data_IF_866209575000
#
_entry.id   IF_866209575000
#
_cell.length_a   1.000
_cell.length_b   1.000
_cell.length_c   1.000
_cell.angle_alpha   90.00
_cell.angle_beta   90.00
_cell.angle_gamma   90.00
#
_symmetry.space_group_name_H-M   'P 1'
#
loop_
_entity.id
_entity.type
_entity.pdbx_description
1 polymer ?
#
# COMPACT_ATOMS: atom_id res chain seq x y z
N UNK A 1 -19.04 -17.93 -0.78
CA UNK A 1 -17.56 -16.99 -1.22
C UNK A 1 -16.94 -15.98 -0.15
N UNK A 2 -15.91 -17.01 0.17
CA UNK A 2 -14.99 -16.00 0.89
C UNK A 2 -13.54 -14.93 0.65
N UNK A 3 -13.84 -13.68 1.31
CA UNK A 3 -13.06 -12.81 1.36
C UNK A 3 -11.92 -12.91 2.56
N UNK A 4 -10.61 -12.78 2.12
CA UNK A 4 -9.38 -12.41 3.37
C UNK A 4 -8.90 -10.95 3.13
N UNK A 5 -8.11 -10.60 4.00
CA UNK A 5 -7.54 -9.69 3.98
C UNK A 5 -6.19 -9.58 3.83
N UNK A 6 -5.48 -9.15 2.64
CA UNK A 6 -3.72 -8.96 2.55
C UNK A 6 -3.21 -7.96 3.29
N UNK A 7 -2.61 -8.04 3.89
CA UNK A 7 -1.88 -7.37 4.71
C UNK A 7 -0.28 -6.70 4.41
N UNK A 8 -0.10 -5.50 3.86
CA UNK A 8 1.02 -5.20 3.49
C UNK A 8 1.78 -4.14 4.55
N UNK A 9 2.90 -4.66 5.64
CA UNK A 9 3.40 -3.67 6.39
C UNK A 9 4.67 -2.90 5.51
N UNK A 10 4.15 -1.29 5.84
CA UNK A 10 5.05 -0.57 4.62
C UNK A 10 5.91 0.63 5.52
N UNK A 11 6.80 0.87 5.07
CA UNK A 11 7.99 1.51 5.66
C UNK A 11 8.08 2.56 4.93
N UNK A 12 7.38 4.02 5.01
CA UNK A 12 8.01 5.01 3.73
C UNK A 12 9.00 6.12 4.71
N UNK A 13 10.35 6.31 4.14
CA UNK A 13 11.50 7.23 4.27
C UNK A 13 11.58 8.49 3.26
N UNK A 14 11.30 9.42 3.99
CA UNK A 14 11.40 10.63 2.90
C UNK A 14 12.77 10.89 2.43
N UNK A 15 13.30 10.89 1.12
CA UNK A 15 14.48 10.96 0.87
C UNK A 15 14.61 12.50 0.02
N UNK A 16 13.70 13.56 -0.09
CA UNK A 16 14.17 14.70 -1.00
C UNK A 16 14.53 15.58 0.42
N UNK A 17 14.70 16.61 -0.39
CA UNK A 17 15.44 17.50 0.50
C UNK A 17 14.47 19.20 0.37
N UNK A 18 13.31 19.09 0.54
CA UNK A 18 12.73 20.29 0.03
C UNK A 18 11.62 20.64 1.35
N UNK A 19 12.17 21.95 1.88
CA UNK A 19 11.75 22.21 3.04
C UNK A 19 9.84 22.00 3.39
N UNK A 20 9.20 21.77 2.90
CA UNK A 20 7.74 22.08 2.89
C UNK A 20 7.54 19.88 2.90
N UNK A 21 8.16 19.33 2.60
CA UNK A 21 8.34 17.71 3.06
C UNK A 21 7.48 17.15 1.83
N UNK A 22 6.86 16.30 1.97
CA UNK A 22 6.31 15.65 0.99
C UNK A 22 4.81 15.02 1.55
N UNK A 23 3.94 14.79 1.44
CA UNK A 23 2.74 13.89 1.82
C UNK A 23 2.40 12.75 1.41
N UNK A 24 2.06 11.76 2.54
CA UNK A 24 2.08 10.23 2.36
C UNK A 24 0.34 9.59 0.96
N UNK A 25 0.16 10.77 1.35
CA UNK A 25 -1.35 10.82 -0.05
C UNK A 25 -1.36 10.45 -1.02
N UNK A 26 -0.07 10.11 -1.70
CA UNK A 26 0.60 9.26 -2.77
C UNK A 26 1.01 7.86 -3.08
N UNK A 27 0.80 7.31 -2.00
CA UNK A 27 1.21 6.15 -1.26
C UNK A 27 0.50 4.91 -1.74
N UNK A 28 0.43 3.94 -2.16
CA UNK A 28 -0.55 2.67 -2.76
C UNK A 28 -0.21 1.42 -2.52
N UNK A 29 -1.30 0.99 -2.28
CA UNK A 29 -0.98 -0.13 -1.98
C UNK A 29 -2.25 -1.38 -2.82
N UNK A 30 -2.02 -1.91 -4.20
CA UNK A 30 -3.14 -2.62 -4.45
C UNK A 30 -2.84 -4.26 -4.63
N UNK A 31 -3.38 -5.00 -4.45
CA UNK A 31 -3.23 -6.77 -4.88
C UNK A 31 -3.75 -7.05 -6.06
N UNK A 32 -2.91 -7.56 -7.15
CA UNK A 32 -3.24 -7.93 -8.16
C UNK A 32 -3.22 -9.29 -8.69
N UNK A 33 -4.37 -9.55 -9.37
CA UNK A 33 -4.33 -11.10 -9.64
C UNK A 33 -3.80 -11.57 -10.74
N UNK A 34 -3.36 -12.66 -10.85
CA UNK A 34 -2.87 -13.50 -11.71
C UNK A 34 -3.29 -13.26 -13.64
N UNK A 35 -4.32 -12.82 -13.26
CA UNK A 35 -5.16 -12.32 -14.46
C UNK A 35 -5.04 -10.78 -14.81
N UNK A 36 -4.46 -9.98 -14.17
CA UNK A 36 -4.42 -8.78 -14.24
C UNK A 36 -5.14 -8.02 -13.89
N UNK A 37 -6.43 -8.26 -12.61
CA UNK A 37 -7.65 -7.38 -12.15
C UNK A 37 -6.50 -7.24 -10.95
N UNK A 38 -7.04 -5.48 -10.78
CA UNK A 38 -6.66 -5.46 -9.14
C UNK A 38 -7.70 -4.86 -8.14
N UNK A 39 -7.20 -4.80 -7.02
CA UNK A 39 -7.97 -4.20 -6.03
C UNK A 39 -7.06 -3.78 -4.90
N UNK A 40 -7.54 -2.67 -4.34
CA UNK A 40 -7.65 -1.58 -3.78
C UNK A 40 -7.56 -1.47 -2.53
N UNK A 41 -6.76 -0.76 -1.44
CA UNK A 41 -6.95 -0.58 0.11
C UNK A 41 -7.88 0.33 0.35
N UNK A 42 -8.79 0.80 -0.66
CA UNK A 42 -9.97 2.09 -0.45
C UNK A 42 -11.19 1.47 -0.68
N UNK A 43 -11.38 0.77 -1.90
CA UNK A 43 -12.38 0.21 -2.40
C UNK A 43 -13.47 -0.58 -1.73
N UNK A 44 -12.84 -1.28 -0.24
CA UNK A 44 -13.12 -1.03 1.08
C UNK A 44 -12.81 -0.24 1.93
N UNK A 45 -13.35 0.47 3.35
CA UNK A 45 -13.68 1.03 3.97
C UNK A 45 -12.48 -0.27 5.01
N UNK A 46 -11.21 -0.54 5.09
CA UNK A 46 -10.79 -1.50 5.82
C UNK A 46 -9.68 -0.39 6.52
N UNK A 47 -9.81 -0.64 7.64
CA UNK A 47 -8.82 -0.10 8.57
C UNK A 47 -7.92 -0.98 9.14
N UNK A 48 -6.89 -1.11 8.53
CA UNK A 48 -6.27 -2.32 9.39
C UNK A 48 -5.73 -1.73 10.84
N UNK A 49 -5.29 -2.62 11.60
CA UNK A 49 -4.50 -2.60 12.95
C UNK A 49 -2.80 -1.71 12.54
N UNK A 50 -2.93 -0.75 13.52
CA UNK A 50 -1.61 -0.01 13.27
C UNK A 50 -1.84 0.44 11.45
N UNK A 51 -2.75 1.72 11.04
CA UNK A 51 -2.85 1.88 9.74
C UNK A 51 -1.89 3.02 9.61
N UNK A 52 -1.38 2.55 8.23
CA UNK A 52 -0.90 3.62 7.51
C UNK A 52 -1.25 4.95 7.27
N UNK A 53 -0.46 6.38 8.21
CA UNK A 53 -1.66 6.95 8.15
C UNK A 53 -0.88 8.02 6.71
N UNK A 54 -1.89 8.10 5.75
CA UNK A 54 -1.65 8.65 4.23
C UNK A 54 -1.80 10.06 4.75
N UNK A 55 -2.29 10.71 5.69
CA UNK A 55 -2.09 12.26 5.80
C UNK A 55 -1.32 13.00 6.28
N UNK A 56 -0.35 12.05 6.67
CA UNK A 56 1.21 12.62 7.49
C UNK A 56 1.81 12.99 6.54
N UNK A 57 2.83 14.23 6.55
CA UNK A 57 3.76 14.78 5.52
C UNK A 57 5.04 14.24 6.58
N UNK A 58 6.17 13.84 5.67
CA UNK A 58 7.79 13.47 5.92
C UNK A 58 8.53 14.67 5.48
N UNK A 59 9.02 14.58 6.61
CA UNK A 59 10.40 16.27 6.19
C UNK A 59 11.72 15.27 6.28
N UNK A 60 12.90 16.10 5.73
CA UNK A 60 14.09 15.11 4.96
C UNK A 60 14.33 14.28 6.37
N UNK A 61 15.13 13.01 5.93
CA UNK A 61 15.30 11.81 6.82
C UNK A 61 13.90 11.30 7.89
N UNK A 62 12.87 12.07 7.76
CA UNK A 62 11.78 11.28 8.36
C UNK A 62 11.11 9.86 7.70
N UNK A 63 10.93 8.96 8.69
CA UNK A 63 9.98 8.05 8.46
C UNK A 63 8.96 7.92 9.18
N UNK A 64 8.07 6.67 8.61
CA UNK A 64 6.70 6.53 8.99
C UNK A 64 6.32 4.77 9.29
N UNK A 65 5.99 3.77 9.56
CA UNK A 65 5.49 2.58 9.10
C UNK A 65 4.17 2.62 9.67
N UNK A 66 3.13 1.83 9.13
CA UNK A 66 2.11 1.21 9.23
C UNK A 66 1.67 0.19 8.17
N UNK A 67 0.36 -0.32 8.38
CA UNK A 67 0.01 -1.36 7.70
C UNK A 67 -1.24 -0.84 6.63
N UNK A 68 -0.97 -1.46 5.33
CA UNK A 68 -2.37 -0.84 4.68
C UNK A 68 -3.60 -2.30 4.46
N UNK A 69 -4.39 -2.53 4.38
CA UNK A 69 -5.42 -4.09 4.34
C UNK A 69 -6.49 -3.19 2.70
N UNK A 70 -5.87 -4.88 2.21
CA UNK A 70 -6.49 -5.23 0.74
C UNK A 70 -7.28 -5.82 1.00
N UNK A 71 -8.80 -6.07 1.08
CA UNK A 71 -9.47 -7.00 0.75
C UNK A 71 -9.99 -8.27 -0.57
N UNK A 72 -9.97 -9.67 -0.84
CA UNK A 72 -9.48 -9.90 -1.94
C UNK A 72 -10.52 -11.50 -1.37
N UNK A 73 -10.74 -11.66 -2.92
CA UNK A 73 -11.52 -13.02 -3.17
C UNK A 73 -10.72 -13.99 -2.53
N UNK A 74 -10.68 -14.84 -1.75
CA UNK A 74 -9.75 -15.94 -1.31
C UNK A 74 -8.69 -16.78 -2.45
N UNK A 75 -9.69 -17.19 -3.58
CA UNK A 75 -9.55 -18.24 -4.96
C UNK A 75 -8.16 -17.16 -4.86
N UNK A 76 -7.93 -16.18 -4.84
CA UNK A 76 -7.33 -15.25 -5.78
C UNK A 76 -5.82 -15.33 -5.15
N UNK A 77 -5.86 -15.32 -3.95
CA UNK A 77 -4.94 -14.96 -3.17
C UNK A 77 -3.62 -15.53 -3.16
N UNK A 78 -3.31 -16.74 -3.65
CA UNK A 78 -2.27 -17.85 -3.70
C UNK A 78 -1.20 -17.82 -5.18
N UNK A 79 -1.74 -16.66 -6.16
CA UNK A 79 -1.44 -16.51 -6.94
C UNK A 79 -1.55 -15.02 -7.83
N UNK A 80 -1.61 -13.97 -7.35
CA UNK A 80 -1.38 -12.72 -7.05
C UNK A 80 -0.26 -11.73 -6.27
N UNK A 81 -0.16 -11.26 -6.35
CA UNK A 81 0.93 -9.88 -6.46
C UNK A 81 0.61 -8.44 -5.39
N UNK A 82 1.21 -7.97 -4.27
CA UNK A 82 1.57 -6.71 -4.09
C UNK A 82 2.27 -5.92 -5.00
N UNK A 83 1.02 -4.99 -5.78
CA UNK A 83 1.81 -3.96 -6.07
C UNK A 83 1.89 -2.72 -5.62
N UNK A 84 3.40 -2.21 -4.90
CA UNK A 84 3.11 -0.79 -4.08
C UNK A 84 3.36 0.29 -4.88
N UNK A 85 2.98 1.51 -4.86
CA UNK A 85 3.27 2.88 -5.83
C UNK A 85 3.67 3.24 -4.39
N UNK A 86 5.04 4.39 -4.52
CA UNK A 86 5.46 5.09 -3.46
C UNK A 86 4.91 6.61 -3.84
N UNK A 87 4.20 7.02 -4.79
CA UNK A 87 3.92 8.53 -5.35
C UNK A 87 2.57 7.98 -6.31
N UNK A 88 1.44 9.24 -6.06
CA UNK A 88 0.14 9.32 -7.17
C UNK A 88 0.65 8.86 -8.72
N UNK A 89 2.05 9.20 -8.96
CA UNK A 89 2.83 8.91 -10.49
C UNK A 89 3.82 8.34 -10.61
N UNK A 90 4.28 7.88 -9.90
CA UNK A 90 5.81 6.95 -9.70
C UNK A 90 5.57 5.35 -10.02
N UNK A 91 6.62 4.98 -10.55
CA UNK A 91 6.53 3.59 -10.80
C UNK A 91 6.47 2.58 -9.74
N UNK A 92 5.40 1.51 -9.86
CA UNK A 92 5.04 0.26 -8.79
C UNK A 92 6.22 -0.49 -8.82
N UNK A 93 6.26 -1.31 -7.84
CA UNK A 93 7.07 -2.41 -7.72
C UNK A 93 6.26 -3.39 -6.84
N UNK A 94 5.90 -4.94 -7.85
CA UNK A 94 5.78 -6.47 -7.14
C UNK A 94 6.38 -6.71 -6.42
N UNK A 95 5.36 -7.28 -5.46
CA UNK A 95 6.22 -8.33 -4.36
C UNK A 95 5.01 -9.70 -4.48
N UNK A 96 5.63 -10.62 -4.47
CA UNK A 96 5.27 -12.04 -4.16
C UNK A 96 4.36 -11.50 -2.62
N UNK A 97 3.12 -12.36 -2.42
CA UNK A 97 2.45 -12.51 -1.26
C UNK A 97 3.05 -14.06 -0.80
N UNK A 98 3.48 -13.85 0.87
CA UNK A 98 3.97 -15.01 1.67
C UNK A 98 3.13 -16.00 2.72
#
# INVERSE_FOLDING_TARGET
EGHGYVLANVTATYIGNEAAGDSLGGIRVEFVTSEGNSFDSTANMVIAPDYFNRSETLYEGASTTGNFAVEVPLDDVENGNILLSPSMFGDGVFFEVQ
#
